data_IF_313467445707
#
_entry.id   IF_313467445707
#
_cell.length_a   1.000
_cell.length_b   1.000
_cell.length_c   1.000
_cell.angle_alpha   90.00
_cell.angle_beta   90.00
_cell.angle_gamma   90.00
#
_symmetry.space_group_name_H-M   'P 1'
#
loop_
_entity.id
_entity.type
_entity.pdbx_description
1 polymer ?
#
# COMPACT_ATOMS: atom_id res chain seq x y z
N UNK A 1 3.60 -7.96 31.63
CA UNK A 1 2.78 -6.86 31.23
C UNK A 1 2.99 -6.76 30.31
N UNK A 2 1.67 -6.11 29.31
CA UNK A 2 2.40 -6.09 27.82
C UNK A 2 2.61 -4.90 27.03
N UNK A 3 3.90 -4.76 26.97
CA UNK A 3 4.35 -3.05 26.89
C UNK A 3 5.48 -3.39 25.87
N UNK A 4 5.06 -2.67 24.85
CA UNK A 4 5.75 -2.27 23.39
C UNK A 4 6.84 -1.16 23.46
N UNK A 5 8.28 -1.64 23.28
CA UNK A 5 9.38 -0.78 23.42
C UNK A 5 9.46 0.33 21.93
N UNK A 6 9.19 -0.05 20.91
CA UNK A 6 9.30 1.13 19.99
C UNK A 6 7.79 0.89 18.99
N UNK A 7 7.53 1.81 18.55
CA UNK A 7 6.35 2.16 17.59
C UNK A 7 6.56 1.09 16.45
N UNK A 8 7.32 0.48 16.14
CA UNK A 8 7.45 -0.45 14.79
C UNK A 8 7.14 -1.98 15.31
N UNK A 9 7.09 -2.37 16.21
CA UNK A 9 6.37 -3.64 17.18
C UNK A 9 4.92 -3.52 17.33
N UNK A 10 4.79 -2.26 16.77
CA UNK A 10 2.84 -2.25 16.62
C UNK A 10 2.67 -2.29 15.00
N UNK A 11 3.61 -2.94 14.27
CA UNK A 11 2.90 -2.45 12.98
C UNK A 11 2.68 -3.98 12.76
N UNK A 12 1.31 -3.67 11.91
CA UNK A 12 0.42 -5.14 11.47
C UNK A 12 -0.39 -5.43 12.67
N UNK A 13 -0.94 -6.84 12.23
CA UNK A 13 -2.28 -7.27 13.28
C UNK A 13 -3.22 -5.99 12.99
N UNK A 14 -3.71 -5.82 11.83
CA UNK A 14 -4.78 -4.35 11.86
C UNK A 14 -5.89 -5.39 11.24
N UNK A 15 -6.89 -5.27 11.91
CA UNK A 15 -8.37 -5.98 11.71
C UNK A 15 -8.96 -6.00 10.42
N UNK A 16 -9.61 -7.02 10.40
CA UNK A 16 -10.55 -7.17 9.57
C UNK A 16 -11.87 -6.62 9.75
N UNK A 17 -12.71 -5.91 9.12
CA UNK A 17 -13.97 -5.73 9.18
C UNK A 17 -15.19 -5.79 8.17
N UNK A 18 -16.24 -6.72 8.25
CA UNK A 18 -16.98 -7.03 7.79
C UNK A 18 -17.81 -5.59 7.22
N UNK A 19 -18.44 -5.47 5.85
CA UNK A 19 -18.54 -4.34 5.32
C UNK A 19 -20.49 -4.91 5.28
N UNK A 20 -21.35 -5.10 6.22
CA UNK A 20 -22.47 -5.69 6.57
C UNK A 20 -23.57 -4.58 5.82
N UNK A 21 -23.13 -3.15 5.82
CA UNK A 21 -24.09 -2.22 5.49
C UNK A 21 -23.77 -1.98 3.79
N UNK A 22 -23.23 -1.92 3.47
CA UNK A 22 -23.12 -2.25 2.07
C UNK A 22 -23.79 -3.33 1.58
N UNK A 23 -23.11 -4.59 1.94
CA UNK A 23 -23.78 -5.72 1.74
C UNK A 23 -25.55 -5.93 1.60
N UNK A 24 -25.74 -5.33 2.79
CA UNK A 24 -27.28 -5.09 2.88
C UNK A 24 -27.73 -3.71 1.50
N UNK A 25 -27.09 -2.70 1.57
CA UNK A 25 -27.58 -2.14 0.45
C UNK A 25 -27.61 -2.24 -0.92
N UNK A 26 -26.54 -3.27 -1.22
CA UNK A 26 -26.28 -4.06 -2.68
C UNK A 26 -27.01 -5.31 -3.14
N UNK A 27 -27.32 -5.37 -1.52
CA UNK A 27 -28.04 -6.95 -1.49
C UNK A 27 -27.17 -7.81 -1.89
N UNK A 28 -25.73 -8.17 -1.57
CA UNK A 28 -24.61 -8.76 -1.78
C UNK A 28 -25.33 -10.37 -0.98
N UNK A 29 -25.14 -11.41 -1.90
CA UNK A 29 -24.88 -12.85 -1.24
C UNK A 29 -23.59 -13.13 -1.09
N UNK A 30 -22.43 -12.72 -1.35
CA UNK A 30 -21.04 -12.88 -0.75
C UNK A 30 -20.78 -12.12 0.30
N UNK A 31 -19.59 -12.40 1.27
CA UNK A 31 -19.12 -11.43 2.12
C UNK A 31 -17.97 -10.53 1.91
N UNK A 32 -17.67 -9.28 2.32
CA UNK A 32 -16.73 -8.34 2.15
C UNK A 32 -16.15 -7.98 3.67
N UNK A 33 -14.88 -8.34 3.61
CA UNK A 33 -13.77 -8.04 4.72
C UNK A 33 -13.21 -7.08 4.29
N UNK A 34 -13.32 -5.99 4.89
CA UNK A 34 -11.94 -4.91 4.14
C UNK A 34 -10.97 -4.94 6.12
N UNK A 35 -10.05 -4.90 5.22
CA UNK A 35 -8.36 -5.49 5.75
C UNK A 35 -7.81 -3.79 5.78
N UNK A 36 -8.10 -3.43 7.34
CA UNK A 36 -7.53 -1.63 7.61
C UNK A 36 -6.52 -1.68 7.54
N UNK A 37 -5.62 -1.15 6.58
CA UNK A 37 -4.14 -1.21 6.88
C UNK A 37 -3.97 0.40 7.63
N UNK A 38 -4.88 1.07 7.27
CA UNK A 38 -4.58 2.70 8.96
C UNK A 38 -4.05 2.30 9.89
N UNK A 39 -4.76 1.16 10.73
CA UNK A 39 -4.29 1.28 11.79
C UNK A 39 -3.23 0.70 12.03
N UNK A 40 -2.25 0.58 11.48
CA UNK A 40 -0.60 0.29 11.00
C UNK A 40 0.18 1.90 11.84
N UNK A 41 0.72 2.35 12.67
CA UNK A 41 1.42 3.51 13.34
C UNK A 41 1.38 4.36 12.53
N UNK A 42 1.82 4.45 11.23
CA UNK A 42 1.92 5.80 10.44
C UNK A 42 0.65 5.82 9.51
N UNK A 43 -0.41 5.01 9.56
CA UNK A 43 -1.48 5.09 9.03
C UNK A 43 -1.53 4.26 7.79
N UNK A 44 -0.85 3.47 7.55
CA UNK A 44 -0.65 2.37 5.52
C UNK A 44 -0.42 1.26 6.40
N UNK A 45 -0.49 0.38 4.85
CA UNK A 45 0.21 -0.44 4.71
C UNK A 45 1.87 -0.56 4.40
N UNK A 46 2.66 0.71 3.87
CA UNK A 46 3.72 1.00 3.86
C UNK A 46 4.62 1.04 5.22
N UNK A 47 4.05 0.71 6.46
CA UNK A 47 4.62 0.96 7.57
C UNK A 47 5.27 -0.79 7.64
N UNK A 48 4.53 -1.65 6.96
CA UNK A 48 5.08 -2.97 6.70
C UNK A 48 6.17 -2.96 6.53
N UNK A 49 6.23 -2.72 4.99
CA UNK A 49 7.40 -2.53 4.20
C UNK A 49 8.82 -1.86 4.60
N UNK A 50 8.30 -0.76 5.16
CA UNK A 50 9.54 0.44 5.69
C UNK A 50 10.15 -0.43 6.96
N UNK A 51 9.62 -0.99 8.06
CA UNK A 51 9.97 -2.11 8.82
C UNK A 51 10.78 -2.89 8.26
N UNK A 52 10.20 -3.66 7.01
CA UNK A 52 11.17 -4.94 6.84
C UNK A 52 12.05 -4.56 6.01
N UNK A 53 12.06 -3.91 5.14
CA UNK A 53 12.99 -3.25 4.50
C UNK A 53 14.41 -2.85 5.27
N UNK A 54 14.04 -2.01 6.61
CA UNK A 54 15.53 -1.53 7.10
C UNK A 54 15.67 -2.93 7.92
N UNK A 55 15.05 -3.51 8.60
CA UNK A 55 15.10 -4.74 9.69
C UNK A 55 16.39 -5.71 8.72
N UNK A 56 15.77 -6.08 7.30
CA UNK A 56 16.37 -6.97 6.56
C UNK A 56 18.00 -6.23 6.56
N UNK A 57 17.95 -5.18 6.25
CA UNK A 57 19.50 -4.32 5.26
C UNK A 57 20.10 -4.09 6.80
N UNK A 58 19.75 -4.01 7.99
CA UNK A 58 20.20 -4.24 9.01
C UNK A 58 20.74 -6.13 9.78
N UNK A 59 19.95 -6.91 9.48
CA UNK A 59 20.64 -8.37 9.46
C UNK A 59 21.89 -8.33 8.47
N UNK A 60 21.93 -8.07 7.05
CA UNK A 60 22.51 -8.28 6.09
C UNK A 60 23.87 -7.25 6.66
N UNK A 61 23.70 -6.32 7.18
CA UNK A 61 24.83 -5.32 7.45
C UNK A 61 24.89 -4.10 6.66
N UNK A 62 24.01 -4.04 5.63
CA UNK A 62 23.96 -2.97 4.89
C UNK A 62 23.30 -1.87 5.22
N UNK A 63 22.94 -1.88 6.49
CA UNK A 63 22.66 -0.62 7.01
C UNK A 63 22.56 -0.60 8.93
N UNK A 64 24.08 0.38 8.76
CA UNK A 64 24.94 0.45 9.89
C UNK A 64 24.04 1.57 10.94
N UNK A 65 24.51 1.44 12.23
CA UNK A 65 24.06 2.59 13.29
C UNK A 65 24.26 3.87 12.27
N UNK A 66 24.94 4.28 11.92
CA UNK A 66 25.48 5.66 11.44
C UNK A 66 25.02 6.20 10.09
N UNK A 67 24.13 4.91 9.53
CA UNK A 67 23.60 4.98 8.13
C UNK A 67 23.18 6.28 7.70
N UNK A 68 23.01 6.70 6.81
CA UNK A 68 21.61 7.37 6.02
C UNK A 68 20.63 6.72 5.30
N UNK A 69 19.59 6.60 5.65
CA UNK A 69 18.68 6.14 4.18
C UNK A 69 17.89 7.18 3.76
N UNK A 70 17.81 6.84 2.53
CA UNK A 70 17.60 7.54 0.81
C UNK A 70 16.89 6.71 0.36
N UNK A 71 15.63 7.68 0.43
CA UNK A 71 14.23 7.16 -0.62
C UNK A 71 13.33 7.92 -1.51
N UNK A 72 13.30 7.41 -2.95
CA UNK A 72 12.96 8.51 -3.91
C UNK A 72 11.45 7.90 -3.28
N UNK A 73 10.69 8.65 -3.05
CA UNK A 73 9.04 8.35 -2.78
C UNK A 73 8.30 9.70 -2.71
N UNK A 74 7.59 9.93 -2.62
CA UNK A 74 6.37 11.16 -2.43
C UNK A 74 5.22 10.38 -1.63
N UNK A 75 4.77 8.87 -1.36
CA UNK A 75 4.02 8.47 -0.46
C UNK A 75 4.03 8.11 0.52
N UNK A 76 3.04 7.22 0.92
CA UNK A 76 2.88 6.29 2.02
C UNK A 76 4.30 5.64 2.37
N UNK A 77 4.97 5.61 2.18
CA UNK A 77 6.59 4.94 1.63
C UNK A 77 7.51 5.75 2.12
N UNK A 78 7.23 6.86 1.97
CA UNK A 78 8.41 8.04 2.91
C UNK A 78 7.41 8.32 4.30
N UNK A 79 6.54 8.03 4.10
CA UNK A 79 5.79 8.33 5.95
C UNK A 79 6.32 7.38 6.41
N UNK A 80 5.73 6.01 5.94
CA UNK A 80 6.20 4.86 6.87
C UNK A 80 7.83 4.28 7.28
N UNK A 81 8.59 4.87 6.33
CA UNK A 81 10.35 4.70 6.55
C UNK A 81 11.04 6.21 7.62
N UNK A 82 10.34 7.31 7.19
CA UNK A 82 10.26 8.40 8.57
C UNK A 82 9.61 8.03 9.48
N UNK A 83 8.51 7.58 10.03
CA UNK A 83 8.10 6.92 11.28
C UNK A 83 9.27 5.53 12.20
N UNK A 84 9.56 4.75 11.06
CA UNK A 84 10.42 3.48 11.30
C UNK A 84 11.95 4.31 11.50
N UNK A 85 12.32 5.12 11.15
CA UNK A 85 13.83 5.89 11.14
C UNK A 85 13.77 6.36 12.11
N UNK A 86 13.05 7.34 12.20
CA UNK A 86 12.86 8.05 14.05
C UNK A 86 12.87 7.06 15.00
N UNK A 87 12.13 5.76 14.91
CA UNK A 87 11.98 4.44 16.18
C UNK A 87 13.45 4.09 16.16
N UNK A 88 14.00 4.01 14.44
CA UNK A 88 15.44 3.22 15.26
C UNK A 88 16.90 3.75 15.50
N UNK A 89 16.06 5.49 15.21
CA UNK A 89 16.99 6.57 15.35
C UNK A 89 18.49 6.96 14.21
N UNK A 90 17.61 6.46 12.84
CA UNK A 90 18.52 7.01 11.46
C UNK A 90 18.18 8.27 11.09
N UNK A 91 19.34 8.64 10.09
CA UNK A 91 19.24 10.00 9.81
C UNK A 91 17.90 9.16 7.94
N UNK A 92 17.69 10.11 7.82
CA UNK A 92 15.95 10.06 6.82
C UNK A 92 16.07 11.12 5.53
N UNK A 93 16.64 11.19 4.31
CA UNK A 93 16.73 11.44 3.17
C UNK A 93 15.39 10.98 2.08
N UNK A 94 14.43 11.98 2.15
CA UNK A 94 13.35 11.80 0.74
C UNK A 94 13.34 12.76 -0.23
N UNK A 95 13.83 12.20 -1.07
CA UNK A 95 13.94 12.73 -2.49
C UNK A 95 12.45 12.60 -3.22
N UNK A 96 11.69 14.20 -3.42
CA UNK A 96 10.37 14.02 -4.10
C UNK A 96 10.54 15.42 -5.07
N UNK A 97 9.69 15.21 -5.80
CA UNK A 97 9.24 16.30 -6.85
C UNK A 97 8.50 17.67 -5.92
N UNK A 98 8.49 19.03 -6.24
CA UNK A 98 8.32 20.08 -5.07
C UNK A 98 6.50 20.03 -5.70
N UNK A 99 5.83 19.30 -6.82
CA UNK A 99 4.29 19.46 -6.70
C UNK A 99 3.55 18.43 -5.80
N UNK A 100 4.59 17.73 -5.14
CA UNK A 100 3.78 16.68 -4.57
C UNK A 100 3.07 17.12 -3.08
N UNK A 101 1.65 16.38 -2.67
CA UNK A 101 0.76 17.30 -1.43
C UNK A 101 1.70 18.10 -0.20
N UNK A 102 1.42 18.66 0.30
CA UNK A 102 1.93 19.65 0.89
C UNK A 102 1.75 18.96 2.45
N UNK A 103 0.80 18.14 2.65
CA UNK A 103 0.32 17.20 3.96
C UNK A 103 1.30 15.99 4.13
N UNK A 104 1.42 15.57 2.99
CA UNK A 104 2.88 15.06 3.22
C UNK A 104 4.55 15.24 3.35
N UNK A 105 4.65 16.62 3.14
CA UNK A 105 5.61 16.92 2.94
C UNK A 105 5.96 17.25 4.60
N UNK A 106 5.11 17.77 5.10
CA UNK A 106 5.30 18.35 6.46
C UNK A 106 4.37 16.74 7.62
N UNK A 107 4.04 16.10 6.88
CA UNK A 107 3.95 14.72 7.67
C UNK A 107 5.72 13.71 7.90
N UNK A 108 6.56 13.70 6.88
CA UNK A 108 7.33 13.27 7.04
C UNK A 108 8.78 14.29 7.81
N UNK A 109 8.29 15.73 7.43
CA UNK A 109 8.96 16.60 8.18
C UNK A 109 9.21 16.37 10.05
N UNK A 110 7.42 16.47 10.05
CA UNK A 110 7.20 16.07 11.66
C UNK A 110 7.65 15.05 12.59
N UNK A 111 8.28 13.63 11.14
CA UNK A 111 8.57 12.40 11.95
C UNK A 111 10.42 13.13 12.06
N UNK A 112 11.13 13.84 11.68
CA UNK A 112 12.20 14.55 11.28
C UNK A 112 13.16 14.11 9.74
N UNK A 113 12.30 13.45 8.67
CA UNK A 113 12.92 13.47 7.98
C UNK A 113 13.32 14.74 6.78
N UNK A 114 14.89 14.48 6.50
CA UNK A 114 14.92 15.80 5.58
C UNK A 114 14.50 15.39 4.16
N UNK A 115 13.86 16.73 3.45
CA UNK A 115 13.43 16.67 2.14
C UNK A 115 14.14 17.40 1.40
N UNK A 116 14.93 16.29 0.04
CA UNK A 116 14.92 17.05 -0.72
C UNK A 116 14.17 17.37 -2.00
N UNK A 117 13.49 18.84 -2.25
CA UNK A 117 12.78 18.83 -3.40
C UNK A 117 13.18 18.67 -4.81
N UNK A 118 12.75 18.04 -5.81
CA UNK A 118 13.32 18.06 -6.97
C UNK A 118 12.07 18.86 -8.31
N UNK A 119 12.86 19.43 -9.34
CA UNK A 119 12.23 20.29 -10.03
C UNK A 119 10.60 19.26 -10.79
N UNK A 120 9.74 19.75 -10.74
CA UNK A 120 8.15 19.54 -10.66
C UNK A 120 8.20 18.10 -12.14
N UNK A 121 9.00 19.37 -13.31
CA UNK A 121 8.57 19.01 -14.65
C UNK A 121 9.43 17.36 -14.62
N UNK A 122 10.53 16.88 -14.14
CA UNK A 122 10.76 15.53 -13.73
C UNK A 122 10.43 14.63 -13.28
N UNK A 123 9.38 14.74 -12.70
CA UNK A 123 8.64 13.94 -11.79
C UNK A 123 9.57 13.22 -10.98
N UNK A 124 8.80 11.62 -10.80
CA UNK A 124 9.79 10.83 -10.03
C UNK A 124 10.88 10.32 -10.38
N UNK A 125 11.14 10.32 -11.81
CA UNK A 125 12.31 9.75 -12.72
C UNK A 125 13.30 11.01 -11.81
N UNK A 126 13.19 12.77 -11.23
CA UNK A 126 13.95 13.49 -11.06
C UNK A 126 14.71 13.42 -9.67
N UNK A 127 13.26 12.88 -8.74
CA UNK A 127 13.50 12.58 -7.62
C UNK A 127 14.48 10.82 -7.30
N UNK A 128 14.72 10.13 -8.78
CA UNK A 128 15.31 8.72 -8.19
C UNK A 128 16.73 9.10 -8.92
N UNK A 129 16.72 9.70 -9.56
CA UNK A 129 18.49 10.94 -10.08
C UNK A 129 18.96 11.14 -9.28
N UNK A 130 18.00 11.98 -8.15
CA UNK A 130 18.31 13.00 -7.31
C UNK A 130 19.02 12.21 -5.56
N UNK A 131 18.15 10.53 -5.78
CA UNK A 131 18.36 10.22 -4.60
C UNK A 131 19.98 9.15 -4.80
N UNK A 132 19.85 8.44 -6.28
CA UNK A 132 21.38 7.86 -6.72
C UNK A 132 22.52 9.16 -6.49
N UNK A 133 22.40 10.31 -6.85
CA UNK A 133 23.21 11.26 -6.85
C UNK A 133 23.43 11.30 -5.02
N UNK A 134 22.40 11.70 -4.42
CA UNK A 134 22.62 11.52 -2.84
C UNK A 134 23.45 10.76 -2.11
N UNK A 135 23.11 9.36 -2.53
CA UNK A 135 23.54 8.43 -2.28
C UNK A 135 25.29 8.00 -2.71
N UNK A 136 25.80 8.34 -3.43
CA UNK A 136 27.40 8.84 -4.36
C UNK A 136 28.33 9.64 -3.13
N UNK A 137 27.34 10.75 -2.87
CA UNK A 137 27.88 12.11 -2.28
C UNK A 137 27.99 11.85 -0.59
N UNK A 138 26.90 10.47 -0.03
CA UNK A 138 26.75 10.35 1.57
C UNK A 138 27.29 9.51 1.78
N UNK A 139 28.78 9.20 2.38
CA UNK A 139 29.41 7.96 2.99
C UNK A 139 28.09 7.21 4.01
N UNK A 140 28.01 5.98 3.52
CA UNK A 140 27.22 4.54 4.51
C UNK A 140 25.46 5.02 4.14
N UNK A 141 25.39 5.62 3.32
CA UNK A 141 23.88 5.63 2.81
C UNK A 141 23.31 4.23 2.22
N UNK A 142 22.14 4.18 2.65
CA UNK A 142 21.17 2.87 2.10
C UNK A 142 19.75 3.54 1.46
N UNK A 143 19.69 2.83 0.30
CA UNK A 143 18.45 2.99 -0.52
C UNK A 143 17.42 1.57 -0.09
N UNK A 144 16.03 1.64 0.22
CA UNK A 144 15.28 0.62 0.51
C UNK A 144 15.21 0.47 -0.56
N UNK A 145 14.85 1.11 -1.87
CA UNK A 145 14.55 0.49 -3.04
C UNK A 145 13.07 -0.32 -2.83
N UNK A 146 11.78 0.02 -2.51
CA UNK A 146 10.67 -0.15 -2.49
C UNK A 146 10.20 -0.85 -3.71
N UNK A 147 10.45 -0.32 -4.89
CA UNK A 147 9.71 -1.26 -5.94
C UNK A 147 10.96 -2.41 -7.18
N UNK A 148 11.71 -2.91 -6.03
CA UNK A 148 12.51 -4.15 -6.73
C UNK A 148 13.43 -4.72 -5.24
N UNK A 149 13.00 -4.15 -3.92
CA UNK A 149 13.38 -4.74 -2.77
C UNK A 149 12.82 -6.28 -2.39
N UNK A 150 13.61 -7.27 -2.63
CA UNK A 150 12.79 -8.18 -1.75
C UNK A 150 11.95 -8.39 -0.59
N UNK A 151 12.53 -7.97 0.24
CA UNK A 151 12.00 -7.60 1.70
C UNK A 151 10.33 -6.83 1.69
N UNK A 152 10.21 -6.52 0.59
CA UNK A 152 8.55 -5.61 0.40
C UNK A 152 7.67 -6.83 -0.06
N UNK A 153 7.76 -7.98 -0.74
CA UNK A 153 6.76 -8.76 -0.79
C UNK A 153 6.63 -10.34 0.47
N UNK A 154 8.10 -10.21 0.92
CA UNK A 154 8.59 -10.96 1.85
C UNK A 154 7.91 -10.35 3.21
N UNK A 155 7.55 -9.41 3.45
CA UNK A 155 6.53 -8.57 4.84
C UNK A 155 5.42 -8.98 4.25
N UNK A 156 4.77 -9.31 3.33
CA UNK A 156 3.82 -9.52 3.01
C UNK A 156 2.95 -10.73 3.36
N UNK A 157 3.88 -11.68 2.88
CA UNK A 157 4.01 -13.11 3.15
C UNK A 157 4.20 -13.58 4.59
N UNK A 158 4.58 -12.76 5.43
CA UNK A 158 5.10 -13.30 6.81
C UNK A 158 4.04 -13.07 7.28
N UNK A 159 3.33 -11.83 6.83
CA UNK A 159 2.51 -10.78 8.01
C UNK A 159 1.01 -11.01 7.57
N UNK A 160 0.88 -10.55 6.42
CA UNK A 160 -0.60 -9.80 5.85
C UNK A 160 -1.13 -10.49 5.54
N UNK A 161 -0.54 -12.07 5.12
CA UNK A 161 -1.23 -13.12 4.42
C UNK A 161 -1.55 -13.92 5.62
N UNK A 162 -0.41 -14.10 6.37
CA UNK A 162 -1.09 -15.25 7.48
C UNK A 162 -2.50 -14.35 8.28
N UNK A 163 -1.92 -13.17 8.98
CA UNK A 163 -3.01 -12.58 9.26
C UNK A 163 -4.44 -12.06 8.46
N UNK A 164 -4.58 -12.62 7.08
CA UNK A 164 -5.92 -12.46 6.69
C UNK A 164 -6.43 -13.68 7.31
N UNK A 165 -5.35 -14.91 6.74
CA UNK A 165 -5.77 -16.49 7.08
C UNK A 165 -6.28 -16.71 7.94
N UNK A 166 -5.42 -16.22 9.04
CA UNK A 166 -5.90 -16.56 10.99
C UNK A 166 -7.33 -15.90 11.12
N UNK A 167 -7.37 -15.09 10.57
CA UNK A 167 -8.59 -14.02 11.20
C UNK A 167 -9.98 -14.01 10.55
N UNK A 168 -9.66 -14.90 8.96
CA UNK A 168 -10.32 -15.35 8.28
C UNK A 168 -11.05 -17.18 8.88
N UNK A 169 -10.55 -17.53 9.68
CA UNK A 169 -10.56 -19.08 10.02
C UNK A 169 -9.99 -19.84 8.90
N UNK A 170 -9.20 -19.28 7.98
CA UNK A 170 -9.24 -20.42 7.21
C UNK A 170 -9.81 -19.86 5.55
N UNK A 171 -11.45 -19.18 5.38
CA UNK A 171 -12.35 -19.24 4.85
C UNK A 171 -12.71 -18.01 3.68
N UNK A 172 -10.90 -17.44 3.60
CA UNK A 172 -10.78 -16.31 2.50
C UNK A 172 -10.95 -16.95 0.91
N UNK A 173 -11.92 -16.60 0.18
CA UNK A 173 -11.94 -17.44 -1.11
C UNK A 173 -11.13 -16.37 -2.18
N UNK A 174 -11.52 -14.98 -2.08
CA UNK A 174 -11.01 -13.75 -2.96
C UNK A 174 -10.16 -13.21 -2.14
N UNK A 175 -8.80 -13.05 -2.70
CA UNK A 175 -8.20 -11.68 -1.86
C UNK A 175 -7.65 -10.61 -2.75
N UNK A 176 -8.14 -9.10 -2.99
CA UNK A 176 -8.64 -7.88 -3.72
C UNK A 176 -7.35 -7.12 -3.38
N UNK A 177 -6.31 -6.51 -3.73
CA UNK A 177 -5.44 -5.48 -3.53
C UNK A 177 -5.07 -4.44 -4.23
N UNK A 178 -5.05 -3.26 -4.67
CA UNK A 178 -4.77 -2.14 -5.90
C UNK A 178 -2.90 -2.86 -6.02
N UNK A 179 -2.48 -2.65 -7.05
CA UNK A 179 -1.30 -2.60 -7.50
C UNK A 179 0.08 -1.29 -7.80
N UNK A 180 0.94 -1.01 -6.48
CA UNK A 180 1.75 0.07 -6.27
C UNK A 180 2.94 -0.35 -7.27
N UNK A 181 3.94 -0.73 -5.76
CA UNK A 181 4.68 -1.89 -5.90
C UNK A 181 4.64 -3.48 -6.26
N UNK A 182 3.50 -3.81 -6.03
CA UNK A 182 3.14 -5.24 -6.37
C UNK A 182 3.10 -6.26 -5.03
N UNK A 183 4.16 -5.59 -4.15
CA UNK A 183 4.30 -6.10 -2.69
C UNK A 183 3.19 -7.22 -1.89
N UNK A 184 2.39 -6.25 -1.71
CA UNK A 184 1.35 -6.47 -1.09
C UNK A 184 0.37 -7.44 -1.70
N UNK A 185 0.06 -8.02 -3.14
CA UNK A 185 -0.86 -8.80 -3.50
C UNK A 185 0.58 -9.96 -3.83
N UNK A 186 1.85 -9.69 -4.24
CA UNK A 186 2.68 -10.55 -4.28
C UNK A 186 2.64 -11.53 -3.33
N UNK A 187 3.11 -10.85 -1.97
CA UNK A 187 3.70 -11.71 -0.54
C UNK A 187 1.68 -12.56 0.20
N UNK A 188 1.14 -11.58 -0.22
CA UNK A 188 -0.33 -12.07 0.55
C UNK A 188 -0.43 -12.90 -0.34
N UNK A 189 -0.90 -12.88 -1.50
CA UNK A 189 -1.03 -14.11 -2.19
C UNK A 189 -0.38 -14.97 -2.56
N UNK A 190 0.56 -15.70 -2.59
CA UNK A 190 1.72 -16.64 -2.13
C UNK A 190 1.24 -17.24 -0.98
N UNK A 191 1.30 -16.33 0.46
CA UNK A 191 1.04 -16.81 1.23
C UNK A 191 -0.59 -18.05 1.91
N UNK A 192 -1.74 -17.46 1.04
CA UNK A 192 -2.76 -17.17 0.57
C UNK A 192 -2.79 -18.83 0.12
N UNK A 193 -2.20 -18.78 -1.23
CA UNK A 193 -2.26 -20.03 -2.30
C UNK A 193 -1.22 -21.18 -1.82
N UNK A 194 -0.34 -20.60 -0.61
CA UNK A 194 0.43 -21.79 -0.64
C UNK A 194 -0.46 -22.85 0.77
N UNK A 195 -2.01 -21.76 0.91
CA UNK A 195 -2.39 -22.43 2.50
C UNK A 195 -3.96 -23.55 1.31
N UNK A 196 -4.12 -22.73 0.51
CA UNK A 196 -5.37 -23.06 0.02
C UNK A 196 -5.12 -22.59 -1.78
N UNK A 197 -5.15 -23.56 -2.85
CA UNK A 197 -4.37 -22.67 -4.32
C UNK A 197 -5.39 -22.53 -4.93
N UNK A 198 -6.96 -22.92 -4.58
CA UNK A 198 -8.14 -22.29 -5.00
C UNK A 198 -8.50 -20.96 -4.71
N UNK A 199 -7.67 -20.31 -3.55
CA UNK A 199 -8.05 -18.73 -3.44
C UNK A 199 -7.21 -17.78 -4.40
N UNK A 200 -8.79 -17.41 -5.08
CA UNK A 200 -8.47 -16.38 -6.14
C UNK A 200 -8.04 -15.06 -5.44
N UNK A 201 -6.61 -14.48 -6.23
CA UNK A 201 -6.25 -13.36 -6.34
C UNK A 201 -6.79 -12.10 -7.54
N UNK A 202 -7.28 -11.11 -7.20
CA UNK A 202 -7.49 -10.39 -7.55
C UNK A 202 -6.67 -9.06 -7.61
N UNK A 203 -6.00 -8.80 -8.97
CA UNK A 203 -5.39 -7.20 -9.34
C UNK A 203 -6.45 -5.83 -9.58
N UNK A 204 -6.13 -5.17 -8.47
CA UNK A 204 -6.80 -3.80 -9.11
C UNK A 204 -5.36 -2.52 -9.81
N UNK A 205 -5.76 -2.01 -10.76
CA UNK A 205 -5.48 -0.92 -11.42
C UNK A 205 -6.14 -0.19 -12.10
N UNK A 206 -5.53 1.23 -12.51
CA UNK A 206 -6.02 2.47 -12.50
C UNK A 206 -6.47 2.43 -14.55
N UNK A 207 -8.20 2.05 -14.65
CA UNK A 207 -8.49 2.37 -15.95
C UNK A 207 -7.67 2.64 -17.32
N UNK A 208 -7.33 4.14 -16.66
CA UNK A 208 -6.50 5.22 -17.52
C UNK A 208 -4.96 4.97 -17.62
N UNK A 209 -4.70 3.90 -16.79
CA UNK A 209 -3.20 3.61 -16.94
C UNK A 209 -3.44 1.66 -16.55
N UNK A 210 -3.64 1.16 -17.85
CA UNK A 210 -3.93 -0.17 -17.58
C UNK A 210 -2.40 -1.04 -17.90
N UNK A 211 -1.37 -0.87 -17.13
CA UNK A 211 -0.20 -1.23 -17.55
C UNK A 211 -0.01 -2.97 -17.55
N UNK A 212 -0.50 -3.62 -16.26
CA UNK A 212 -0.86 -5.00 -16.15
C UNK A 212 -1.75 -5.58 -17.44
N UNK A 213 -3.02 -5.24 -17.36
CA UNK A 213 -3.75 -5.90 -18.51
C UNK A 213 -3.53 -5.50 -20.31
N UNK A 214 -2.99 -4.39 -20.38
CA UNK A 214 -2.61 -3.82 -21.69
C UNK A 214 -1.48 -3.90 -22.22
N UNK A 215 -0.59 -3.31 -20.72
CA UNK A 215 0.67 -2.88 -20.89
C UNK A 215 0.76 -1.43 -21.38
N UNK A 216 0.21 -0.80 -21.33
CA UNK A 216 0.10 0.55 -21.58
C UNK A 216 -0.36 1.84 -20.29
N UNK A 217 0.84 2.68 -20.04
CA UNK A 217 1.02 3.59 -18.86
C UNK A 217 0.37 4.89 -19.86
N UNK A 218 -0.39 5.47 -18.88
CA UNK A 218 -1.11 6.65 -18.23
C UNK A 218 -1.52 7.23 -17.15
N UNK A 219 -1.85 8.51 -17.74
CA UNK A 219 -2.46 9.63 -16.86
C UNK A 219 -3.64 9.42 -15.44
N UNK A 220 -3.47 9.50 -14.59
CA UNK A 220 -4.46 8.64 -13.32
C UNK A 220 -4.57 9.33 -12.40
N UNK A 221 -5.59 9.59 -11.34
CA UNK A 221 -5.74 9.87 -9.97
C UNK A 221 -5.79 9.22 -9.20
N UNK A 222 -6.14 7.75 -9.13
CA UNK A 222 -5.80 7.30 -7.83
C UNK A 222 -4.64 6.72 -7.66
N UNK A 223 -4.34 7.87 -6.44
CA UNK A 223 -2.74 7.78 -5.71
C UNK A 223 -2.53 6.55 -4.89
N UNK A 224 -1.51 6.18 -4.97
CA UNK A 224 -0.93 5.11 -4.31
C UNK A 224 -0.91 3.76 -4.74
N UNK A 225 -1.33 3.59 -6.03
CA UNK A 225 -1.35 2.53 -7.35
C UNK A 225 -0.94 3.21 -8.86
N UNK A 226 -0.76 2.02 -9.48
CA UNK A 226 -0.51 2.47 -10.93
C UNK A 226 0.95 3.02 -11.14
N UNK A 227 1.58 2.36 -11.31
CA UNK A 227 2.95 3.10 -10.83
C UNK A 227 3.84 3.19 -12.14
N UNK A 228 2.94 2.63 -13.58
CA UNK A 228 3.04 3.13 -14.79
C UNK A 228 4.10 2.13 -15.77
N UNK A 229 4.59 1.19 -14.76
CA UNK A 229 5.56 0.39 -15.12
C UNK A 229 5.33 -0.99 -14.15
N UNK A 230 5.97 -1.89 -14.62
CA UNK A 230 5.39 -3.08 -13.84
C UNK A 230 7.28 -3.47 -13.02
N UNK A 231 6.55 -3.82 -11.50
CA UNK A 231 7.82 -3.54 -10.50
C UNK A 231 8.49 -4.82 -10.62
N UNK A 232 10.14 -5.08 -10.21
CA UNK A 232 10.19 -6.13 -9.72
C UNK A 232 9.82 -6.79 -8.49
N UNK A 233 9.12 -6.52 -7.62
CA UNK A 233 8.49 -7.02 -6.31
C UNK A 233 6.77 -7.46 -7.16
N UNK A 234 7.04 -7.43 -7.91
CA UNK A 234 5.30 -8.08 -8.70
C UNK A 234 5.77 -9.47 -9.20
N UNK A 235 4.91 -10.39 -8.45
CA UNK A 235 4.82 -11.74 -9.37
C UNK A 235 3.59 -11.59 -9.97
N UNK A 236 3.78 -11.60 -11.10
CA UNK A 236 2.90 -11.33 -12.49
C UNK A 236 1.92 -12.44 -12.54
N UNK A 237 2.63 -13.61 -12.17
CA UNK A 237 1.83 -14.83 -12.02
C UNK A 237 0.43 -15.15 -10.93
N UNK A 238 0.80 -14.32 -9.93
CA UNK A 238 0.14 -14.42 -8.74
C UNK A 238 -1.36 -14.08 -8.73
N UNK A 239 -1.77 -13.02 -9.51
CA UNK A 239 -3.10 -13.17 -9.96
C UNK A 239 -3.35 -13.76 -10.82
N UNK A 240 -5.27 -13.78 -10.56
CA UNK A 240 -5.91 -14.57 -11.60
C UNK A 240 -6.81 -13.77 -12.19
N UNK A 241 -6.80 -12.83 -11.73
CA UNK A 241 -7.98 -11.84 -12.66
C UNK A 241 -7.04 -10.22 -12.64
N UNK A 242 -7.02 -9.34 -13.22
CA UNK A 242 -7.20 -7.94 -13.09
C UNK A 242 -8.54 -6.76 -13.36
N UNK A 243 -8.85 -5.87 -12.68
CA UNK A 243 -9.88 -4.97 -12.59
C UNK A 243 -9.56 -3.81 -12.39
N UNK A 244 -9.62 -3.09 -13.83
CA UNK A 244 -9.17 -1.77 -14.12
C UNK A 244 -10.98 -0.95 -13.66
N UNK A 245 -10.14 -0.24 -12.94
CA UNK A 245 -10.93 0.98 -12.33
C UNK A 245 -10.87 2.46 -12.16
N UNK A 246 -12.17 3.06 -12.82
CA UNK A 246 -12.45 4.29 -13.45
C UNK A 246 -11.82 5.49 -11.89
N UNK A 247 -11.36 6.11 -12.38
CA UNK A 247 -11.36 7.25 -11.16
C UNK A 247 -12.44 7.77 -10.38
N UNK A 248 -13.37 7.87 -10.72
CA UNK A 248 -14.58 8.40 -10.66
C UNK A 248 -15.53 7.61 -9.51
N UNK A 249 -15.18 6.01 -9.82
CA UNK A 249 -15.62 5.19 -9.33
C UNK A 249 -15.00 4.89 -7.88
N UNK A 250 -13.59 5.00 -7.94
CA UNK A 250 -12.58 5.08 -7.06
C UNK A 250 -12.81 5.97 -5.58
N UNK A 251 -13.16 7.06 -6.16
CA UNK A 251 -13.51 8.11 -5.08
C UNK A 251 -15.09 8.14 -4.67
N UNK A 252 -16.15 7.98 -5.62
CA UNK A 252 -17.52 7.42 -4.81
C UNK A 252 -17.57 6.40 -4.06
N UNK A 253 -16.80 5.44 -4.29
CA UNK A 253 -17.06 4.03 -3.24
C UNK A 253 -16.18 4.52 -2.35
N UNK A 254 -14.98 5.04 -2.57
CA UNK A 254 -14.00 5.92 -0.99
C UNK A 254 -14.97 6.79 -0.34
N UNK A 255 -15.61 7.60 -0.88
CA UNK A 255 -17.11 8.58 -0.42
C UNK A 255 -17.87 7.62 0.52
N UNK A 256 -18.24 6.96 0.03
CA UNK A 256 -19.43 6.00 0.12
C UNK A 256 -19.28 4.97 1.41
N UNK A 257 -17.82 4.58 1.58
CA UNK A 257 -17.62 3.72 2.92
C UNK A 257 -17.84 4.71 4.19
N UNK A 258 -17.20 5.62 3.92
CA UNK A 258 -17.04 6.80 5.13
C UNK A 258 -18.44 6.76 5.59
N UNK A 259 -19.65 6.92 4.67
CA UNK A 259 -21.16 7.57 5.05
C UNK A 259 -21.70 6.09 5.58
N UNK A 260 -21.34 5.02 5.31
CA UNK A 260 -21.91 3.71 5.29
C UNK A 260 -21.47 2.80 6.15
N UNK A 261 -20.37 3.04 6.27
CA UNK A 261 -19.52 1.92 7.49
C UNK A 261 -19.10 3.08 8.63
N UNK A 262 -18.61 4.09 8.27
CA UNK A 262 -18.09 4.97 9.06
C UNK A 262 -16.51 4.67 9.35
N UNK A 263 -15.94 4.38 7.82
CA UNK A 263 -14.47 4.14 7.59
C UNK A 263 -14.08 5.00 6.97
N UNK A 264 -13.26 5.82 7.15
CA UNK A 264 -12.65 6.98 6.22
C UNK A 264 -11.29 6.45 5.63
N UNK A 265 -10.93 6.45 4.04
CA UNK A 265 -10.39 5.56 3.64
C UNK A 265 -9.81 6.67 2.43
N UNK A 266 -8.27 6.47 1.95
CA UNK A 266 -8.10 6.34 0.88
C UNK A 266 -8.61 6.43 -0.71
N UNK A 267 -8.03 6.69 -1.94
CA UNK A 267 -8.50 6.56 -2.75
C UNK A 267 -8.47 5.10 -3.42
N UNK A 268 -7.16 4.65 -3.30
CA UNK A 268 -6.63 3.11 -3.26
C UNK A 268 -7.57 2.43 -2.76
N UNK A 269 -7.78 2.47 -1.39
CA UNK A 269 -8.78 1.89 -0.68
C UNK A 269 -10.38 1.68 -1.80
N UNK A 270 -10.46 3.08 -2.03
CA UNK A 270 -11.84 3.15 -2.54
C UNK A 270 -12.14 2.57 -4.43
N UNK A 271 -10.60 2.22 -5.13
CA UNK A 271 -10.46 1.09 -6.11
C UNK A 271 -10.57 -0.10 -5.88
N UNK A 272 -10.12 -0.66 -4.16
CA UNK A 272 -9.92 -1.83 -3.83
C UNK A 272 -11.45 -2.53 -3.88
N UNK A 273 -12.08 -1.61 -2.57
CA UNK A 273 -13.29 -1.90 -2.59
C UNK A 273 -14.71 -1.76 -3.44
N UNK A 274 -14.14 -0.99 -4.13
CA UNK A 274 -14.96 -0.82 -6.12
C UNK A 274 -15.19 -2.55 -6.23
N UNK A 275 -13.61 -2.89 -6.41
CA UNK A 275 -13.64 -4.21 -7.13
C UNK A 275 -14.16 -5.37 -6.65
N UNK A 276 -13.99 -5.40 -5.31
CA UNK A 276 -14.66 -5.89 -4.23
C UNK A 276 -16.09 -6.44 -4.74
N UNK A 277 -16.65 -5.21 -4.29
CA UNK A 277 -17.88 -5.48 -5.30
C UNK A 277 -18.81 -5.48 -5.91
N UNK A 278 -17.47 -5.44 -6.87
CA UNK A 278 -18.22 -6.12 -8.75
C UNK A 278 -17.83 -7.08 -8.25
N UNK A 279 -16.54 -8.05 -7.77
CA UNK A 279 -16.74 -9.40 -7.70
C UNK A 279 -18.10 -9.81 -6.42
N UNK A 280 -18.65 -9.60 -5.75
CA UNK A 280 -19.58 -10.26 -4.97
C UNK A 280 -21.12 -9.79 -5.30
N UNK A 281 -21.07 -9.39 -6.36
CA UNK A 281 -22.35 -8.99 -7.37
C UNK A 281 -22.49 -10.27 -8.25
N UNK A 282 -21.43 -11.14 -8.37
CA UNK A 282 -20.93 -11.91 -9.23
C UNK A 282 -21.71 -13.39 -8.94
N UNK A 283 -22.90 -14.16 -9.63
CA UNK A 283 -23.43 -15.31 -9.25
C UNK A 283 -22.29 -16.35 -8.76
N UNK A 284 -21.50 -16.63 -9.40
CA UNK A 284 -20.45 -17.42 -8.81
C UNK A 284 -19.43 -16.94 -7.84
N UNK A 285 -19.85 -16.31 -7.13
CA UNK A 285 -19.42 -15.82 -5.83
C UNK A 285 -20.29 -15.92 -4.76
N UNK A 286 -21.53 -15.92 -5.24
CA UNK A 286 -22.56 -16.23 -4.08
C UNK A 286 -21.72 -17.48 -2.92
N UNK A 287 -21.78 -17.22 -1.63
CA UNK A 287 -22.04 -17.55 -0.41
C UNK A 287 -19.77 -17.50 -0.33
N UNK A 288 -19.49 -16.88 -1.14
CA UNK A 288 -17.79 -16.44 -1.07
C UNK A 288 -17.57 -15.45 0.09
N UNK A 289 -16.36 -15.95 0.60
CA UNK A 289 -15.59 -14.89 1.21
C UNK A 289 -14.92 -13.89 0.57
N UNK A 290 -14.65 -12.65 0.64
CA UNK A 290 -13.81 -11.51 -0.50
C UNK A 290 -13.45 -10.60 0.87
N UNK A 291 -11.73 -10.49 0.59
CA UNK A 291 -11.08 -9.50 1.72
C UNK A 291 -10.79 -8.91 0.52
N UNK A 292 -10.71 -7.64 0.61
CA UNK A 292 -10.51 -6.35 0.17
C UNK A 292 -9.04 -5.64 1.57
N UNK A 293 -7.95 -5.30 0.56
CA UNK A 293 -7.70 -4.46 1.06
C UNK A 293 -7.17 -3.50 1.33
N UNK A 294 -7.47 -2.41 2.37
CA UNK A 294 -7.55 -0.82 2.51
C UNK A 294 -6.12 -0.56 2.60
N UNK A 295 -5.53 0.49 1.46
CA UNK A 295 -4.23 0.94 2.34
C UNK A 295 -4.01 1.94 3.45
N UNK A 296 -4.67 2.39 3.23
CA UNK A 296 -4.42 3.90 4.21
C UNK A 296 -5.95 4.57 4.45
N UNK A 297 -5.36 5.82 5.46
CA UNK A 297 -6.31 6.50 5.92
C UNK A 297 -6.98 7.81 4.57
N UNK A 298 -8.11 8.16 4.82
CA UNK A 298 -8.63 9.29 3.87
C UNK A 298 -8.08 10.64 3.92
N UNK A 299 -7.39 10.81 5.67
CA UNK A 299 -7.73 11.97 5.78
C UNK A 299 -6.23 12.23 5.15
N UNK A 300 -5.24 11.53 4.37
CA UNK A 300 -4.46 12.22 3.96
C UNK A 300 -4.77 12.84 2.49
N UNK A 301 -6.45 13.10 1.70
CA UNK A 301 -6.63 12.98 0.45
C UNK A 301 -7.72 14.44 0.70
N UNK A 302 -8.18 14.84 1.93
CA UNK A 302 -9.48 15.73 2.32
C UNK A 302 -9.39 17.24 1.44
N UNK A 303 -7.96 17.39 0.65
CA UNK A 303 -7.48 18.51 0.13
C UNK A 303 -8.03 17.76 -1.77
N UNK A 304 -7.87 16.93 -1.69
CA UNK A 304 -8.09 16.72 -3.19
C UNK A 304 -9.43 15.86 -3.75
N UNK A 305 -9.20 15.93 -5.11
CA UNK A 305 -11.00 16.03 -5.55
C UNK A 305 -11.64 14.72 -5.01
N UNK A 306 -11.25 13.70 -4.65
CA UNK A 306 -12.01 12.69 -3.84
C UNK A 306 -13.11 13.44 -2.68
N UNK A 307 -12.32 14.72 -2.25
CA UNK A 307 -13.58 14.99 -1.39
C UNK A 307 -13.64 16.22 -1.06
N UNK A 308 -13.14 17.44 -2.78
CA UNK A 308 -13.63 18.71 -2.93
C UNK A 308 -15.30 18.54 -3.40
N UNK A 309 -15.47 19.99 -3.04
CA UNK A 309 -17.09 19.63 -3.56
C UNK A 309 -17.18 20.49 -5.18
#
# INVERSE_FOLDING_TARGET
MKVYKKITDLIGHTPLLELGNIENEEKLEAKIYAKLEYFNPAGSVKDRIAKAMLEDAEAKGALKPDSTIIEPTSGNTGIGLASAAAAKGYKLIIAMPETMSVERRKLMKAYGAELVLTEGAKGMKGAIAKAEELAKEIPNSFIPSQFSNPANPAAHEKTTGVEIWDDTDGTVDIFVAGVGTGGTITGTGRYLKSKNPNVKVVAVEPATSPVLSKGTAGPHKIQGIGAGFVPDTLDTKIYDEIIPVENDDAFETGRRIAKTEGVLVGISSGAALYAAIQLAKRPENKGKTIVALLPDTGERYLSTAMFSE
#
